data_IF_616201252022
#
_entry.id   IF_616201252022
#
_cell.length_a   1.000
_cell.length_b   1.000
_cell.length_c   1.000
_cell.angle_alpha   90.00
_cell.angle_beta   90.00
_cell.angle_gamma   90.00
#
_symmetry.space_group_name_H-M   'P 1'
#
loop_
_entity.id
_entity.type
_entity.pdbx_description
1 polymer ?
#
# COMPACT_ATOMS: atom_id res chain seq x y z
N UNK A 1 -15.06 -0.55 17.78
CA UNK A 1 -13.75 -1.07 18.82
C UNK A 1 -13.42 -2.18 18.47
N UNK A 2 -12.42 -2.32 17.36
CA UNK A 2 -11.38 -3.39 16.77
C UNK A 2 -10.33 -3.90 17.73
N UNK A 3 -10.41 -5.18 18.59
CA UNK A 3 -9.61 -5.53 19.68
C UNK A 3 -8.98 -6.51 18.66
N UNK A 4 -7.61 -6.52 18.70
CA UNK A 4 -7.13 -8.09 18.04
C UNK A 4 -6.36 -8.86 18.82
N UNK A 5 -6.47 -9.92 18.82
CA UNK A 5 -5.80 -11.09 19.78
C UNK A 5 -4.44 -11.14 19.76
N UNK A 6 -3.28 -10.95 21.27
CA UNK A 6 -2.05 -10.77 21.04
C UNK A 6 -1.55 -11.98 20.58
N UNK A 7 -2.27 -13.46 20.15
CA UNK A 7 -1.49 -14.28 19.52
C UNK A 7 -1.77 -14.05 17.78
N UNK A 8 -2.63 -13.52 17.54
CA UNK A 8 -2.89 -13.54 16.00
C UNK A 8 -1.61 -13.54 15.11
N UNK A 9 -1.59 -14.60 14.16
CA UNK A 9 -0.41 -14.23 13.10
C UNK A 9 -1.19 -13.36 12.12
N UNK A 10 -2.21 -13.68 11.74
CA UNK A 10 -2.81 -13.21 10.52
C UNK A 10 -4.20 -12.65 10.31
N UNK A 11 -4.60 -11.84 9.94
CA UNK A 11 -5.76 -11.01 10.28
C UNK A 11 -6.87 -10.64 9.15
N UNK A 12 -7.66 -10.40 9.05
CA UNK A 12 -9.09 -10.54 8.07
C UNK A 12 -9.62 -9.66 8.20
N UNK A 13 -9.96 -8.17 7.83
CA UNK A 13 -11.07 -7.57 8.38
C UNK A 13 -11.38 -7.04 6.89
N UNK A 14 -13.13 -6.49 6.92
CA UNK A 14 -13.69 -6.36 5.99
C UNK A 14 -15.29 -6.23 5.94
N UNK A 15 -15.87 -5.38 4.85
CA UNK A 15 -17.17 -5.48 5.28
C UNK A 15 -17.34 -4.17 6.08
N UNK A 16 -16.75 -3.25 6.37
CA UNK A 16 -16.73 -2.51 7.88
C UNK A 16 -16.13 -1.06 6.89
N UNK A 17 -16.47 0.09 7.76
CA UNK A 17 -16.09 1.03 7.83
C UNK A 17 -14.90 1.44 9.17
N UNK A 18 -13.71 1.45 8.88
CA UNK A 18 -13.26 1.87 9.87
C UNK A 18 -12.71 3.18 10.37
N UNK A 19 -12.87 3.48 11.66
CA UNK A 19 -13.39 4.69 11.88
C UNK A 19 -11.78 5.64 11.60
N UNK A 20 -11.79 7.05 11.93
CA UNK A 20 -10.61 7.67 11.56
C UNK A 20 -9.54 7.65 13.21
N UNK A 21 -10.47 7.43 14.17
CA UNK A 21 -9.64 7.57 15.87
C UNK A 21 -9.63 6.56 15.70
N UNK A 22 -9.03 5.25 15.02
CA UNK A 22 -8.34 3.91 15.95
C UNK A 22 -7.48 4.52 16.88
N UNK A 23 -7.56 3.84 18.26
CA UNK A 23 -6.92 4.02 18.84
C UNK A 23 -5.70 2.86 19.07
N UNK A 24 -4.11 3.22 18.76
CA UNK A 24 -3.18 2.90 18.53
C UNK A 24 -3.15 1.51 19.77
N UNK A 25 -3.43 1.18 21.06
CA UNK A 25 -3.59 0.40 21.87
C UNK A 25 -4.42 -0.45 21.62
N UNK A 26 -5.65 -0.70 20.29
CA UNK A 26 -6.78 -0.95 20.49
C UNK A 26 -6.09 -2.37 19.73
N UNK A 27 -4.97 -1.82 18.79
CA UNK A 27 -4.64 -2.69 17.62
C UNK A 27 -3.35 -3.64 17.78
N UNK A 28 -2.78 -3.56 19.38
CA UNK A 28 -1.77 -4.54 19.73
C UNK A 28 -1.61 -5.49 19.80
N UNK A 29 -1.29 -6.04 18.57
CA UNK A 29 -0.88 -7.91 18.69
C UNK A 29 0.10 -7.60 17.96
N UNK A 30 1.14 -7.83 18.49
CA UNK A 30 2.74 -7.97 18.83
C UNK A 30 3.12 -9.37 17.56
N UNK A 31 1.98 -10.32 17.18
CA UNK A 31 2.84 -11.54 16.87
C UNK A 31 1.88 -11.20 15.28
N UNK A 32 1.43 -9.81 14.62
CA UNK A 32 0.21 -10.11 13.26
C UNK A 32 1.09 -9.44 12.57
N UNK A 33 1.32 -11.21 11.54
CA UNK A 33 2.43 -10.85 10.34
C UNK A 33 1.98 -10.68 9.15
N UNK A 34 0.86 -10.83 8.93
CA UNK A 34 -0.46 -10.77 7.27
C UNK A 34 -1.69 -10.22 7.75
N UNK A 35 -1.96 -9.10 7.12
CA UNK A 35 -3.33 -8.34 7.51
C UNK A 35 -3.80 -8.43 6.08
N UNK A 36 -4.98 -8.29 5.68
CA UNK A 36 -6.08 -8.53 4.64
C UNK A 36 -7.15 -7.31 4.93
N UNK A 37 -7.13 -6.51 4.44
CA UNK A 37 -8.67 -5.30 4.26
C UNK A 37 -9.26 -5.69 3.38
N UNK A 38 -10.48 -5.82 3.12
CA UNK A 38 -11.68 -6.26 2.02
C UNK A 38 -12.82 -5.39 2.05
N UNK A 39 -13.45 -4.75 0.80
CA UNK A 39 -14.05 -4.09 1.48
C UNK A 39 -14.81 -2.91 2.34
N UNK A 40 -13.26 -2.28 2.33
CA UNK A 40 -13.33 -1.25 4.04
C UNK A 40 -13.04 -0.06 3.48
N UNK A 41 -13.54 1.13 3.78
CA UNK A 41 -13.97 2.37 4.38
C UNK A 41 -12.44 2.97 4.92
N UNK A 42 -11.80 3.62 4.41
CA UNK A 42 -10.59 3.84 6.49
C UNK A 42 -10.12 5.14 5.05
N UNK A 43 -9.04 5.77 6.25
CA UNK A 43 -8.57 7.59 6.28
C UNK A 43 -6.93 7.15 5.66
N UNK A 44 -6.39 7.74 4.87
CA UNK A 44 -5.45 7.61 5.35
C UNK A 44 -4.89 7.52 6.76
N UNK A 45 -4.55 8.42 7.47
CA UNK A 45 -4.18 8.40 8.65
C UNK A 45 -4.88 7.12 9.86
N UNK A 46 -5.94 6.39 9.56
CA UNK A 46 -6.34 5.28 9.91
C UNK A 46 -5.10 4.10 9.28
N UNK A 47 -4.70 3.92 8.12
CA UNK A 47 -4.07 3.11 7.52
C UNK A 47 -2.61 3.38 8.14
N UNK A 48 -2.14 4.57 8.40
CA UNK A 48 -0.77 5.04 9.08
C UNK A 48 -1.07 4.22 10.88
N UNK A 49 -2.02 4.45 11.04
CA UNK A 49 -1.72 4.06 12.90
C UNK A 49 -2.15 3.06 12.56
N UNK A 50 -2.82 2.03 11.82
CA UNK A 50 -3.38 0.45 11.79
C UNK A 50 -1.52 0.26 11.39
N UNK A 51 -0.67 0.72 10.65
CA UNK A 51 0.76 0.34 10.17
C UNK A 51 1.56 0.12 11.67
N UNK A 52 1.67 1.29 12.27
CA UNK A 52 2.44 1.78 13.51
C UNK A 52 1.87 0.94 14.75
N UNK A 53 1.03 0.22 14.91
CA UNK A 53 0.13 -0.29 15.96
C UNK A 53 0.87 -2.07 14.88
N UNK A 54 1.03 -2.47 13.87
CA UNK A 54 1.65 -3.91 13.65
C UNK A 54 2.82 -4.01 13.53
N UNK A 55 4.10 -3.82 14.48
CA UNK A 55 5.36 -4.03 14.24
C UNK A 55 5.86 -5.30 13.72
N UNK A 56 5.73 -6.65 13.59
CA UNK A 56 5.92 -7.48 12.79
C UNK A 56 5.53 -7.72 11.24
N UNK A 57 4.24 -7.24 11.06
CA UNK A 57 3.79 -6.84 9.42
C UNK A 57 4.29 -7.68 8.36
N UNK A 58 4.29 -8.65 7.52
CA UNK A 58 5.46 -8.83 6.65
C UNK A 58 4.58 -8.65 5.20
N UNK A 59 3.35 -8.95 5.34
CA UNK A 59 2.20 -8.87 4.33
C UNK A 59 0.70 -8.13 4.61
N UNK A 60 0.85 -6.93 3.64
CA UNK A 60 -0.41 -6.10 3.36
C UNK A 60 -1.38 -6.47 2.07
N UNK A 61 -2.60 -7.25 2.01
CA UNK A 61 -3.47 -7.35 1.44
C UNK A 61 -4.39 -5.83 1.26
N UNK A 62 -4.56 -5.17 0.31
CA UNK A 62 -5.91 -4.26 0.15
C UNK A 62 -6.48 -4.53 -0.90
N UNK A 63 -8.04 -5.20 -0.91
CA UNK A 63 -8.93 -5.36 -1.80
C UNK A 63 -10.00 -4.50 -1.56
N UNK A 64 -10.60 -3.65 -2.72
CA UNK A 64 -11.67 -3.01 -2.58
C UNK A 64 -11.68 -2.02 -1.56
N UNK A 65 -10.79 -0.84 -1.26
CA UNK A 65 -10.02 -0.29 -0.43
C UNK A 65 -11.26 1.40 -1.26
N UNK A 66 -12.25 1.95 -0.28
CA UNK A 66 -12.95 3.08 -0.51
C UNK A 66 -12.29 4.25 0.15
N UNK A 67 -12.93 5.52 -0.13
CA UNK A 67 -12.71 6.79 0.54
C UNK A 67 -11.12 7.47 0.79
N UNK A 68 -10.54 7.03 0.18
CA UNK A 68 -8.72 6.59 0.08
C UNK A 68 -8.14 7.95 -1.16
N UNK A 69 -8.12 9.24 -1.15
CA UNK A 69 -7.48 9.99 -1.86
C UNK A 69 -6.31 9.89 -2.41
N UNK A 70 -5.27 9.94 -0.99
CA UNK A 70 -4.41 9.61 -1.09
C UNK A 70 -3.51 8.66 -0.05
N UNK A 71 -2.71 7.22 -1.05
CA UNK A 71 -2.90 6.30 0.21
C UNK A 71 -1.03 6.22 0.79
N UNK A 72 -0.84 6.51 1.77
CA UNK A 72 0.60 6.66 2.14
C UNK A 72 0.83 5.28 2.59
N UNK A 73 1.88 4.62 2.58
CA UNK A 73 2.61 3.50 3.22
C UNK A 73 3.99 3.42 3.34
N UNK A 74 4.03 3.45 4.81
CA UNK A 74 5.08 3.16 5.90
C UNK A 74 5.74 1.83 6.54
N UNK A 75 6.04 0.86 6.44
CA UNK A 75 6.64 0.13 7.35
C UNK A 75 7.69 -0.23 7.68
N UNK A 76 8.58 -0.60 8.61
CA UNK A 76 9.84 -1.10 8.49
C UNK A 76 9.89 -2.69 8.31
N UNK A 77 8.92 -3.42 8.29
CA UNK A 77 8.58 -4.75 8.24
C UNK A 77 8.18 -5.06 7.22
N UNK A 78 7.34 -4.58 6.70
CA UNK A 78 6.83 -5.28 4.98
C UNK A 78 7.20 -6.22 4.42
N UNK A 79 7.31 -6.73 3.68
CA UNK A 79 7.76 -7.12 2.49
C UNK A 79 7.05 -7.61 1.25
N UNK A 80 5.69 -7.40 1.25
CA UNK A 80 4.92 -7.49 0.44
C UNK A 80 3.54 -6.64 0.72
N UNK A 81 3.17 -5.77 -0.19
CA UNK A 81 2.03 -5.15 -0.70
C UNK A 81 1.46 -5.54 -1.47
N UNK A 82 0.34 -5.98 -1.55
CA UNK A 82 -0.33 -6.47 -2.77
C UNK A 82 -1.97 -5.42 -2.62
N UNK A 83 -2.51 -4.84 -3.88
CA UNK A 83 -3.71 -4.76 -4.30
C UNK A 83 -4.70 -5.30 -5.05
N UNK A 84 -5.63 -5.36 -4.73
CA UNK A 84 -6.92 -6.11 -5.72
C UNK A 84 -7.85 -5.05 -5.75
N UNK A 85 -8.65 -4.48 -7.28
CA UNK A 85 -9.51 -3.60 -7.66
C UNK A 85 -9.96 -2.72 -6.49
N UNK A 86 -8.83 -2.12 -6.25
CA UNK A 86 -8.43 -0.33 -4.81
C UNK A 86 -9.05 0.09 -6.05
N UNK A 87 -9.69 0.73 -5.56
CA UNK A 87 -9.95 2.51 -6.15
C UNK A 87 -9.33 3.76 -5.28
N UNK A 88 -8.47 4.35 -5.83
CA UNK A 88 -7.82 6.16 -5.18
C UNK A 88 -9.03 6.93 -5.48
N UNK A 89 -9.25 7.65 -4.41
CA UNK A 89 -9.47 8.98 -5.28
C UNK A 89 -8.25 9.72 -5.92
N UNK A 90 -8.25 9.31 -7.32
CA UNK A 90 -7.78 10.01 -8.05
C UNK A 90 -5.81 10.54 -8.04
N UNK A 91 -5.04 10.45 -6.93
CA UNK A 91 -3.74 11.08 -7.13
C UNK A 91 -2.65 10.62 -6.44
N UNK A 92 -3.11 9.80 -5.48
CA UNK A 92 -1.52 9.25 -5.42
C UNK A 92 -1.58 7.90 -4.52
N UNK A 93 -0.64 6.73 -4.45
CA UNK A 93 0.04 5.87 -4.47
C UNK A 93 1.77 6.30 -3.80
N UNK A 94 1.38 5.90 -2.77
CA UNK A 94 2.68 6.64 -1.91
C UNK A 94 3.68 5.69 -1.30
N UNK A 95 4.50 4.71 -1.07
CA UNK A 95 5.22 3.56 -0.41
C UNK A 95 6.55 4.56 -0.15
N UNK A 96 6.85 4.97 1.10
CA UNK A 96 7.54 5.61 1.94
C UNK A 96 8.22 4.63 2.90
N UNK A 97 9.94 4.87 3.40
CA UNK A 97 10.53 3.95 4.08
C UNK A 97 10.29 2.66 4.41
N UNK A 98 9.92 2.09 3.20
CA UNK A 98 9.91 0.19 3.48
C UNK A 98 11.10 -0.19 3.09
N UNK A 99 11.95 -0.86 4.15
CA UNK A 99 13.36 -1.06 3.56
C UNK A 99 13.26 -2.38 3.45
N UNK A 100 12.25 -3.39 3.71
CA UNK A 100 12.45 -4.67 3.64
C UNK A 100 11.31 -5.29 2.41
N UNK A 101 10.65 -3.99 1.51
CA UNK A 101 9.75 -4.66 0.80
C UNK A 101 10.60 -5.65 -0.26
N UNK A 102 9.82 -6.43 -0.84
CA UNK A 102 10.59 -7.04 -1.46
C UNK A 102 9.66 -7.39 -3.08
N UNK A 103 8.19 -7.24 -3.03
CA UNK A 103 6.86 -7.27 -4.02
C UNK A 103 5.76 -6.19 -3.49
N UNK A 104 5.68 -5.10 -5.00
CA UNK A 104 4.96 -4.52 -5.07
C UNK A 104 3.76 -4.74 -6.06
N UNK A 105 2.62 -5.24 -5.68
CA UNK A 105 1.78 -5.96 -6.48
C UNK A 105 0.48 -4.77 -6.54
N UNK A 106 0.22 -4.13 -7.65
CA UNK A 106 -1.21 -3.19 -8.32
C UNK A 106 -2.00 -3.68 -8.95
N UNK A 107 -2.23 -4.85 -8.79
CA UNK A 107 -3.50 -5.03 -9.80
C UNK A 107 -4.58 -4.31 -9.43
N UNK A 108 -4.93 -3.52 -10.28
CA UNK A 108 -6.73 -3.19 -9.91
C UNK A 108 -6.11 -2.19 -9.06
N UNK A 109 -5.40 -1.36 -8.98
CA UNK A 109 -5.26 0.12 -9.09
C UNK A 109 -5.54 1.51 -9.40
N UNK A 110 -6.70 1.64 -8.93
CA UNK A 110 -6.80 3.07 -9.98
C UNK A 110 -5.85 4.17 -9.45
N UNK A 111 -4.67 4.86 -9.97
CA UNK A 111 -4.42 6.09 -9.51
C UNK A 111 -3.53 6.69 -10.70
N UNK A 112 -3.05 7.70 -10.24
CA UNK A 112 -2.04 8.67 -11.87
C UNK A 112 -0.68 8.36 -11.10
N UNK A 113 -0.63 8.07 -10.35
CA UNK A 113 0.94 8.03 -10.00
C UNK A 113 1.53 7.10 -8.66
N UNK A 114 1.85 6.21 -8.78
CA UNK A 114 2.48 5.65 -8.06
C UNK A 114 4.05 6.30 -7.22
N UNK A 115 4.31 6.37 -6.01
CA UNK A 115 5.89 6.81 -5.46
C UNK A 115 6.30 5.71 -4.62
N UNK A 116 7.73 5.39 -4.75
CA UNK A 116 8.69 4.26 -3.93
C UNK A 116 9.61 5.21 -3.75
N UNK A 117 9.90 4.90 -2.39
CA UNK A 117 10.96 6.26 -1.76
C UNK A 117 11.46 4.79 -0.94
N UNK A 118 12.86 5.26 -0.81
CA UNK A 118 13.46 4.32 0.33
C UNK A 118 13.05 2.75 0.36
N UNK A 119 13.09 2.03 -1.02
CA UNK A 119 12.58 0.50 -0.60
C UNK A 119 13.56 0.17 -1.49
N UNK A 120 14.67 0.05 -1.05
CA UNK A 120 16.02 -0.77 -1.90
C UNK A 120 15.97 -2.05 -1.69
N UNK A 121 15.22 -3.11 -1.25
CA UNK A 121 15.27 -4.52 -1.55
C UNK A 121 14.06 -5.04 -2.63
N UNK A 122 13.06 -3.91 -3.19
CA UNK A 122 12.12 -3.77 -3.82
C UNK A 122 12.99 -4.77 -5.29
N UNK A 123 11.86 -6.44 -5.46
CA UNK A 123 12.85 -6.64 -6.87
C UNK A 123 11.28 -7.08 -7.68
N UNK A 124 10.12 -6.72 -7.52
CA UNK A 124 9.21 -6.68 -8.29
C UNK A 124 7.96 -5.90 -7.98
N UNK A 125 7.66 -5.02 -9.01
CA UNK A 125 6.74 -3.85 -9.20
C UNK A 125 5.88 -4.40 -10.20
N UNK A 126 4.66 -4.83 -10.17
CA UNK A 126 3.34 -4.83 -11.15
C UNK A 126 2.40 -5.86 -10.43
N UNK A 127 1.72 -6.27 -11.27
CA UNK A 127 0.84 -5.67 -12.43
C UNK A 127 0.46 -4.61 -12.57
N UNK A 128 0.98 -3.88 -13.44
CA UNK A 128 0.48 -2.13 -12.99
C UNK A 128 -1.21 -1.92 -13.82
N UNK A 129 -2.25 -1.24 -13.47
CA UNK A 129 -3.43 -0.69 -13.47
C UNK A 129 -3.11 0.10 -15.19
N UNK A 130 -3.55 -0.01 -15.92
CA UNK A 130 -3.68 0.73 -17.21
C UNK A 130 -4.01 2.41 -16.69
N UNK A 131 -4.26 2.78 -15.55
CA UNK A 131 -4.98 4.22 -15.25
C UNK A 131 -3.32 4.22 -14.80
N UNK A 132 -2.42 3.67 -14.44
CA UNK A 132 -1.39 4.12 -14.07
C UNK A 132 -0.47 4.72 -14.91
N UNK A 133 -0.10 6.24 -15.24
CA UNK A 133 0.29 7.14 -16.19
C UNK A 133 2.07 7.44 -15.46
N UNK A 134 2.17 7.32 -13.97
CA UNK A 134 3.43 7.83 -13.77
C UNK A 134 4.30 7.45 -12.39
N UNK A 135 4.54 6.14 -12.54
CA UNK A 135 5.76 5.73 -11.66
C UNK A 135 7.28 6.65 -11.06
N UNK A 136 7.25 6.80 -9.89
CA UNK A 136 8.54 7.39 -9.24
C UNK A 136 9.60 6.44 -8.34
N UNK A 137 10.46 6.15 -8.80
CA UNK A 137 11.42 5.17 -7.89
C UNK A 137 12.52 6.07 -7.62
N UNK A 138 13.03 6.03 -6.12
CA UNK A 138 13.61 7.06 -5.84
C UNK A 138 13.52 8.96 -6.80
N UNK A 139 14.88 9.11 -7.41
CA UNK A 139 14.94 10.14 -8.23
C UNK A 139 14.52 9.23 -9.67
N UNK A 140 14.39 8.31 -9.99
CA UNK A 140 13.70 7.91 -11.27
C UNK A 140 12.46 8.11 -11.42
N UNK A 141 12.20 8.63 -13.04
CA UNK A 141 10.59 8.77 -13.35
C UNK A 141 10.51 8.07 -14.70
N UNK A 142 9.39 7.25 -14.60
CA UNK A 142 8.43 6.44 -15.61
C UNK A 142 7.45 6.82 -15.86
N UNK A 143 7.23 7.59 -17.35
CA UNK A 143 5.79 7.27 -17.76
C UNK A 143 5.68 6.30 -18.45
N UNK A 144 4.39 5.83 -17.78
CA UNK A 144 3.57 4.57 -18.84
C UNK A 144 2.65 4.90 -19.84
N UNK A 145 3.08 4.54 -20.90
CA UNK A 145 2.15 4.88 -22.00
C UNK A 145 1.13 3.34 -22.40
N UNK A 146 -0.08 3.66 -22.32
CA UNK A 146 -0.87 2.63 -22.34
C UNK A 146 -1.42 2.56 -23.91
N UNK A 147 -0.44 1.85 -24.97
CA UNK A 147 -0.65 1.19 -26.04
C UNK A 147 -0.70 -0.28 -25.01
N UNK A 148 -1.43 -1.37 -26.06
CA UNK A 148 -1.72 -2.99 -26.29
C UNK A 148 -0.10 -3.40 -25.48
N UNK A 149 0.75 -2.68 -25.80
CA UNK A 149 1.97 -3.27 -25.10
C UNK A 149 2.06 -2.36 -24.16
N UNK A 150 2.74 -2.33 -23.03
CA UNK A 150 3.10 -1.48 -22.15
C UNK A 150 4.71 -1.05 -22.13
N UNK A 151 4.77 -0.39 -22.52
CA UNK A 151 5.98 0.88 -22.88
C UNK A 151 6.08 1.52 -21.96
N UNK A 152 7.41 1.37 -21.25
CA UNK A 152 7.53 2.13 -19.85
C UNK A 152 9.04 2.94 -20.48
N UNK A 153 8.68 4.41 -19.96
CA UNK A 153 10.10 5.10 -20.70
C UNK A 153 10.51 6.00 -19.59
N UNK A 154 11.81 6.39 -19.13
CA UNK A 154 12.56 6.04 -17.89
C UNK A 154 13.18 7.47 -18.30
N UNK A 155 12.74 8.90 -17.20
CA UNK A 155 13.72 9.80 -17.38
C UNK A 155 14.42 10.48 -16.14
N UNK A 156 15.62 10.84 -15.79
CA UNK A 156 16.44 10.79 -15.15
C UNK A 156 16.30 12.39 -15.24
N UNK A 157 15.92 13.14 -13.84
CA UNK A 157 16.07 14.45 -13.67
C UNK A 157 17.65 15.11 -12.64
N UNK A 158 18.12 15.24 -13.72
CA UNK A 158 19.50 16.20 -13.01
C UNK A 158 19.02 17.14 -11.88
N UNK A 159 19.62 17.46 -10.93
CA UNK A 159 19.31 18.66 -9.66
C UNK A 159 20.09 19.65 -10.34
#
# INVERSE_FOLDING_TARGET
>A
MIRLAPTLLVARIGMCKLPSDIAAPSLNSPLLRKLTLWLVSISEEAIDVLLSACHVLEALFLQDIHDVGRLHISSPTLRIISFSATLFGREELVVDDVPRLERLLCRGVDCETIQINKAPKLKVLGPLSPHVSKIRIANLVFQVRSSNTTLISSRIQQS
#
